data_IF_449542589296
#
_entry.id   IF_449542589296
#
_cell.length_a   1.000
_cell.length_b   1.000
_cell.length_c   1.000
_cell.angle_alpha   90.00
_cell.angle_beta   90.00
_cell.angle_gamma   90.00
#
_symmetry.space_group_name_H-M   'P 1'
#
loop_
_entity.id
_entity.type
_entity.pdbx_description
1 polymer ?
#
# COMPACT_ATOMS: atom_id res chain seq x y z
N UNK A 1 17.92 5.20 1.94
CA UNK A 1 16.79 5.34 2.14
C UNK A 1 16.05 6.90 1.99
N UNK A 2 14.78 7.37 1.13
CA UNK A 2 15.10 8.59 0.70
C UNK A 2 14.41 9.08 2.07
N UNK A 3 14.70 10.53 2.28
CA UNK A 3 14.63 11.02 3.60
C UNK A 3 13.04 12.29 3.24
N UNK A 4 12.58 11.82 4.06
CA UNK A 4 11.08 12.21 3.92
C UNK A 4 10.29 13.31 4.76
N UNK A 5 10.58 14.62 4.44
CA UNK A 5 9.69 15.59 5.27
C UNK A 5 8.98 15.19 5.86
N UNK A 6 8.38 14.94 6.96
CA UNK A 6 7.13 13.80 7.84
C UNK A 6 6.42 15.57 8.17
N UNK A 7 6.97 16.48 8.82
CA UNK A 7 6.22 17.30 9.16
C UNK A 7 5.45 18.51 8.30
N UNK A 8 5.66 18.20 7.00
CA UNK A 8 5.10 18.80 5.96
C UNK A 8 4.78 18.02 4.80
N UNK A 9 4.08 16.19 5.17
CA UNK A 9 3.42 15.92 4.74
C UNK A 9 1.85 15.87 4.20
N UNK A 10 1.88 16.26 3.10
CA UNK A 10 0.33 16.49 2.40
C UNK A 10 -0.39 15.08 1.98
N UNK A 11 -1.77 15.66 1.45
CA UNK A 11 -2.56 14.11 0.96
C UNK A 11 -1.74 13.74 -0.82
N UNK A 12 -0.94 14.65 -1.03
CA UNK A 12 -0.17 14.35 -2.52
C UNK A 12 0.49 13.46 -2.79
N UNK A 13 0.79 12.68 -3.87
CA UNK A 13 1.57 11.92 -4.00
C UNK A 13 2.74 12.11 -3.69
N UNK A 14 3.39 10.94 -2.86
CA UNK A 14 5.01 11.38 -2.88
C UNK A 14 6.45 9.88 -3.32
N UNK A 15 7.03 10.11 -4.12
CA UNK A 15 7.60 8.94 -4.86
C UNK A 15 8.54 8.45 -3.13
N UNK A 16 8.80 7.71 -3.23
CA UNK A 16 9.65 6.24 -2.04
C UNK A 16 10.06 5.61 -3.09
N UNK A 17 11.16 5.04 -2.39
CA UNK A 17 12.68 4.31 -3.16
C UNK A 17 11.64 3.04 -3.47
N UNK A 18 11.03 2.25 -2.75
CA UNK A 18 9.90 0.99 -3.04
C UNK A 18 8.53 0.86 -3.19
N UNK A 19 7.72 -0.13 -3.28
CA UNK A 19 6.65 -0.20 -2.79
C UNK A 19 6.68 -2.08 -3.32
N UNK A 20 5.51 -2.44 -2.46
CA UNK A 20 5.07 -3.74 -2.61
C UNK A 20 4.11 -4.13 -3.04
N UNK A 21 4.15 -4.89 -4.01
CA UNK A 21 2.95 -5.53 -4.98
C UNK A 21 2.90 -7.13 -4.73
N UNK A 22 1.54 -7.85 -4.72
CA UNK A 22 1.15 -9.60 -4.55
C UNK A 22 0.11 -9.29 -5.49
N UNK A 23 0.20 -9.76 -6.73
CA UNK A 23 -1.28 -10.43 -7.15
C UNK A 23 -1.83 -11.47 -6.99
N UNK A 24 -3.07 -11.48 -7.16
CA UNK A 24 -4.28 -12.61 -6.97
C UNK A 24 -4.75 -12.59 -8.90
N UNK A 25 -3.77 -14.17 -9.31
CA UNK A 25 -3.98 -14.74 -10.20
C UNK A 25 -3.92 -16.35 -10.66
N UNK A 26 -5.23 -16.59 -11.62
CA UNK A 26 -5.52 -18.26 -11.36
C UNK A 26 -5.90 -18.41 -9.72
N UNK A 27 -6.86 -17.67 -9.03
CA UNK A 27 -7.56 -18.10 -8.12
C UNK A 27 -6.40 -18.45 -7.13
N UNK A 28 -5.28 -17.94 -7.07
CA UNK A 28 -4.42 -17.68 -5.58
C UNK A 28 -3.63 -16.55 -5.69
N UNK A 29 -3.08 -16.15 -4.54
CA UNK A 29 -2.05 -14.72 -4.30
C UNK A 29 -0.55 -15.47 -4.58
N UNK A 30 -0.25 -14.65 -5.33
CA UNK A 30 1.25 -14.79 -5.68
C UNK A 30 1.85 -14.09 -4.41
N UNK A 31 3.83 -14.46 -4.58
CA UNK A 31 4.60 -14.09 -3.60
C UNK A 31 4.11 -12.49 -3.40
N UNK A 32 5.20 -11.44 -2.45
CA UNK A 32 4.99 -10.66 -2.19
C UNK A 32 6.36 -9.70 -3.19
N UNK A 33 6.28 -9.05 -3.67
CA UNK A 33 7.40 -8.23 -4.95
C UNK A 33 7.56 -6.93 -4.41
N UNK A 34 9.35 -6.74 -4.70
CA UNK A 34 9.51 -5.63 -3.81
C UNK A 34 9.88 -4.66 -5.51
N UNK A 35 9.04 -3.65 -5.37
CA UNK A 35 9.09 -2.83 -6.73
C UNK A 35 9.65 -1.43 -6.70
N UNK A 36 10.64 -1.05 -7.53
CA UNK A 36 10.53 0.15 -7.34
C UNK A 36 10.13 1.04 -8.35
N UNK A 37 9.39 0.35 -9.31
CA UNK A 37 8.64 1.25 -10.26
C UNK A 37 7.64 1.64 -10.22
N UNK A 38 7.13 3.02 -10.13
CA UNK A 38 5.83 3.81 -9.50
C UNK A 38 4.15 3.63 -10.81
N UNK A 39 4.65 3.17 -11.95
CA UNK A 39 3.54 2.61 -12.85
C UNK A 39 2.86 1.30 -13.18
N UNK A 40 1.90 0.97 -13.17
CA UNK A 40 1.70 -0.76 -13.66
C UNK A 40 1.02 -0.63 -14.48
N UNK A 41 1.67 -1.42 -15.31
CA UNK A 41 0.63 -2.78 -16.67
C UNK A 41 -0.41 -3.27 -16.20
N UNK A 42 -1.70 -2.29 -16.88
CA UNK A 42 -2.72 -3.12 -16.56
C UNK A 42 -3.65 -3.15 -17.64
N UNK A 43 -4.38 -3.95 -18.41
CA UNK A 43 -5.26 -4.01 -19.15
C UNK A 43 -6.49 -2.74 -19.40
N UNK A 44 -6.66 -2.47 -20.34
CA UNK A 44 -7.54 -1.15 -20.46
C UNK A 44 -8.67 -1.27 -19.96
N UNK A 45 -9.51 -2.40 -20.19
CA UNK A 45 -10.80 -3.00 -19.32
C UNK A 45 -10.78 -3.45 -18.15
N UNK A 46 -9.94 -3.45 -17.35
CA UNK A 46 -9.44 -3.52 -15.87
C UNK A 46 -10.20 -2.82 -15.48
N UNK A 47 -11.31 -3.50 -14.42
CA UNK A 47 -12.85 -2.75 -13.69
C UNK A 47 -12.35 -2.07 -12.77
N UNK A 48 -11.26 -1.86 -12.25
CA UNK A 48 -11.15 -0.80 -11.60
C UNK A 48 -10.99 0.89 -11.94
N UNK A 49 -10.68 0.61 -13.89
CA UNK A 49 -10.75 1.72 -14.21
C UNK A 49 -12.22 2.43 -15.21
N UNK A 50 -12.64 1.17 -14.84
CA UNK A 50 -14.09 1.57 -15.18
C UNK A 50 -15.05 1.57 -14.43
N UNK A 51 -15.26 0.52 -13.71
CA UNK A 51 -16.44 -0.01 -12.39
C UNK A 51 -16.10 0.80 -11.07
N UNK A 52 -14.92 1.54 -10.84
CA UNK A 52 -14.42 1.44 -9.81
C UNK A 52 -14.26 0.23 -8.73
N UNK A 53 -13.64 -0.78 -9.45
CA UNK A 53 -13.60 -2.10 -8.27
C UNK A 53 -12.52 -2.32 -7.79
N UNK A 54 -12.41 -1.11 -6.58
CA UNK A 54 -11.05 -1.15 -6.14
C UNK A 54 -11.38 -0.99 -4.47
N UNK A 55 -10.70 -1.39 -3.46
CA UNK A 55 -10.64 -0.88 -2.35
C UNK A 55 -9.11 -0.17 -1.60
N UNK A 56 -9.57 0.43 -0.85
CA UNK A 56 -8.26 0.66 -0.13
C UNK A 56 -7.87 1.50 1.52
N UNK A 57 -7.13 0.97 2.06
CA UNK A 57 -6.80 1.18 3.26
C UNK A 57 -5.52 1.59 3.82
N UNK A 58 -5.57 2.56 5.03
CA UNK A 58 -4.43 3.45 5.24
C UNK A 58 -4.13 2.83 6.64
N UNK A 59 -2.47 2.62 6.79
CA UNK A 59 -1.99 2.45 7.97
C UNK A 59 -0.62 3.09 7.94
N UNK A 60 -0.40 3.16 9.45
CA UNK A 60 1.24 4.41 9.86
C UNK A 60 1.71 3.21 10.91
N UNK A 61 3.35 3.42 10.25
CA UNK A 61 4.13 2.73 11.42
C UNK A 61 4.73 4.35 11.90
N UNK A 62 5.04 3.79 13.37
CA UNK A 62 5.48 5.23 14.31
C UNK A 62 6.98 4.46 15.03
N UNK A 63 7.99 5.52 15.06
CA UNK A 63 9.30 5.08 16.00
C UNK A 63 8.26 5.77 17.03
N UNK A 64 8.33 4.70 18.21
CA UNK A 64 8.33 4.76 19.62
C UNK A 64 9.48 5.56 20.27
N UNK A 65 9.23 6.01 21.50
CA UNK A 65 10.55 6.69 22.38
C UNK A 65 11.50 6.06 22.82
N UNK A 66 11.31 4.63 22.75
CA UNK A 66 12.84 3.34 23.02
C UNK A 66 13.01 3.02 21.49
N UNK A 67 13.11 3.95 20.38
CA UNK A 67 13.62 3.96 19.27
C UNK A 67 13.20 2.30 18.04
N UNK A 68 11.78 1.72 18.66
CA UNK A 68 11.19 0.78 17.90
C UNK A 68 10.23 1.52 16.95
N UNK A 69 10.43 0.32 16.34
CA UNK A 69 8.95 0.85 15.00
C UNK A 69 7.65 0.17 15.71
N UNK A 70 6.89 0.33 15.37
CA UNK A 70 5.19 -0.15 15.97
C UNK A 70 4.15 -0.06 14.90
N UNK A 71 3.31 -0.81 14.92
CA UNK A 71 1.99 -0.52 14.00
C UNK A 71 1.23 -0.49 14.48
N UNK A 72 0.15 0.19 14.99
CA UNK A 72 -0.74 -0.27 16.01
C UNK A 72 -1.77 -0.73 15.00
N UNK A 73 -2.54 -2.04 15.75
CA UNK A 73 -3.32 -3.09 15.37
C UNK A 73 -3.44 -3.49 13.82
N UNK A 74 -2.44 -3.73 13.41
CA UNK A 74 -2.52 -3.72 12.22
C UNK A 74 -3.78 -4.81 11.33
N UNK A 75 -3.67 -6.08 12.72
CA UNK A 75 -4.82 -6.71 12.18
C UNK A 75 -6.04 -6.14 12.07
N UNK A 76 -6.55 -5.00 12.29
CA UNK A 76 -8.20 -3.93 12.35
C UNK A 76 -8.17 -3.75 10.81
N UNK A 77 -6.62 -3.21 10.11
CA UNK A 77 -6.38 -2.57 9.34
C UNK A 77 -7.54 -4.04 8.41
N UNK A 78 -6.80 -4.99 8.40
CA UNK A 78 -7.14 -5.84 7.36
C UNK A 78 -8.22 -6.77 7.59
N UNK A 79 -8.86 -6.69 8.47
CA UNK A 79 -10.34 -6.96 8.81
C UNK A 79 -11.24 -6.06 8.33
N UNK A 80 -11.04 -4.63 8.13
CA UNK A 80 -11.95 -3.01 7.34
C UNK A 80 -11.67 -3.91 5.91
N UNK A 81 -10.69 -4.18 5.73
CA UNK A 81 -10.26 -3.80 4.21
C UNK A 81 -11.15 -5.53 3.48
N UNK A 82 -11.54 -6.45 4.75
CA UNK A 82 -11.72 -7.81 4.05
C UNK A 82 -13.39 -7.41 3.45
N UNK A 83 -13.66 -6.60 4.76
CA UNK A 83 -15.40 -6.33 4.80
C UNK A 83 -15.68 -5.31 3.89
N UNK A 84 -15.14 -4.75 3.00
CA UNK A 84 -15.24 -3.57 1.63
C UNK A 84 -15.62 -4.54 0.73
#
# INVERSE_FOLDING_TARGET
MKEIDWANLSFGYMKTDYNVRCYYRDGAWGELELCSEETLNIHMAATCLHYGQEAFEGLKAYRGKDGKIRIFRPEANAERLQST
#
